data_IF_503895281931
#
_entry.id   IF_503895281931
#
_cell.length_a   1.000
_cell.length_b   1.000
_cell.length_c   1.000
_cell.angle_alpha   90.00
_cell.angle_beta   90.00
_cell.angle_gamma   90.00
#
_symmetry.space_group_name_H-M   'P 1'
#
loop_
_entity.id
_entity.type
_entity.pdbx_description
1 polymer ?
#
# COMPACT_ATOMS: atom_id res chain seq x y z
N UNK A 1 5.89 23.18 30.57
CA UNK A 1 5.43 22.56 29.75
C UNK A 1 3.77 21.93 30.46
N UNK A 2 2.51 22.17 30.24
CA UNK A 2 1.51 22.45 30.46
C UNK A 2 1.16 20.28 30.55
N UNK A 3 0.85 19.54 31.04
CA UNK A 3 0.57 18.57 30.99
C UNK A 3 -0.78 18.34 30.72
N UNK A 4 -1.24 17.38 29.86
CA UNK A 4 -2.25 17.13 29.45
C UNK A 4 -2.79 15.58 30.42
N UNK A 5 -4.35 15.46 30.94
CA UNK A 5 -4.14 13.91 31.15
C UNK A 5 -5.31 13.67 30.37
N UNK A 6 -5.84 12.19 30.34
CA UNK A 6 -6.68 11.75 29.62
C UNK A 6 -6.51 10.38 30.58
N UNK A 7 -8.22 9.47 30.27
CA UNK A 7 -8.17 8.33 30.97
C UNK A 7 -8.81 7.54 30.18
N UNK A 8 -8.34 6.35 29.74
CA UNK A 8 -8.77 5.35 29.16
C UNK A 8 -9.04 4.07 29.44
N UNK A 9 -10.31 3.21 29.30
CA UNK A 9 -10.53 1.92 29.73
C UNK A 9 -10.56 1.33 28.57
N UNK A 10 -9.77 0.01 28.90
CA UNK A 10 -10.50 -0.95 27.67
C UNK A 10 -11.03 -2.03 28.03
N UNK A 11 -12.77 -2.33 27.21
CA UNK A 11 -13.67 -3.28 28.02
C UNK A 11 -12.74 -4.82 26.46
N UNK A 12 -12.26 -5.56 27.45
CA UNK A 12 -11.80 -6.57 27.23
C UNK A 12 -13.26 -7.42 26.28
N UNK A 13 -14.28 -7.33 26.86
CA UNK A 13 -14.85 -8.12 26.50
C UNK A 13 -15.23 -7.76 25.00
N UNK A 14 -14.72 -6.76 24.57
CA UNK A 14 -14.78 -5.95 23.20
C UNK A 14 -13.23 -6.91 22.36
N UNK A 15 -13.80 -7.01 21.41
CA UNK A 15 -12.60 -7.65 20.23
C UNK A 15 -11.75 -6.72 20.11
N UNK A 16 -12.14 -5.75 20.03
CA UNK A 16 -11.20 -4.39 19.44
C UNK A 16 -10.64 -4.10 20.47
N UNK A 17 -11.08 -3.71 21.54
CA UNK A 17 -10.25 -3.43 22.96
C UNK A 17 -9.54 -4.14 23.21
N UNK A 18 -10.06 -5.38 23.38
CA UNK A 18 -9.24 -6.41 24.00
C UNK A 18 -7.69 -6.85 23.13
N UNK A 19 -7.94 -6.55 21.39
CA UNK A 19 -6.69 -6.27 20.79
C UNK A 19 -5.53 -5.46 20.79
N UNK A 20 -6.48 -4.17 21.24
CA UNK A 20 -5.54 -3.32 21.68
C UNK A 20 -4.85 -3.13 22.93
N UNK A 21 -5.70 -3.32 23.68
CA UNK A 21 -4.56 -3.80 25.09
C UNK A 21 -3.63 -4.73 24.74
N UNK A 22 -3.88 -6.00 24.68
CA UNK A 22 -2.82 -7.11 23.80
C UNK A 22 -1.73 -6.62 23.17
N UNK A 23 -2.16 -5.42 21.74
CA UNK A 23 -1.25 -5.14 21.59
C UNK A 23 -0.09 -4.40 22.07
N UNK A 24 -0.95 -3.43 23.20
CA UNK A 24 0.29 -2.55 24.11
C UNK A 24 0.98 -3.36 25.00
N UNK A 25 0.41 -4.26 25.40
CA UNK A 25 1.55 -5.31 26.28
C UNK A 25 2.44 -6.66 25.97
N UNK A 26 2.24 -6.65 24.61
CA UNK A 26 3.29 -7.14 23.39
C UNK A 26 4.46 -6.93 23.47
N UNK A 27 5.32 -5.80 23.35
CA UNK A 27 6.21 -4.84 23.23
C UNK A 27 6.66 -4.67 24.74
N UNK A 28 8.28 -4.88 24.92
CA UNK A 28 8.58 -4.27 26.30
C UNK A 28 8.72 -3.24 25.95
N UNK A 29 7.43 -2.09 25.79
CA UNK A 29 7.82 -0.67 26.12
C UNK A 29 7.99 -0.08 27.32
N UNK A 30 9.08 0.53 27.32
CA UNK A 30 9.54 1.43 28.56
C UNK A 30 8.15 2.16 29.39
N UNK A 31 7.29 2.79 28.73
CA UNK A 31 6.21 3.15 29.05
C UNK A 31 4.98 2.76 28.27
N UNK A 32 3.37 2.70 28.94
CA UNK A 32 2.50 2.37 28.27
C UNK A 32 1.95 3.76 28.00
N UNK A 33 2.19 4.69 28.61
CA UNK A 33 1.62 6.32 27.67
C UNK A 33 2.38 6.53 26.64
N UNK A 34 3.58 6.39 26.56
CA UNK A 34 4.74 7.13 25.44
C UNK A 34 4.00 5.83 24.30
N UNK A 35 3.77 4.39 24.36
CA UNK A 35 3.60 3.79 23.30
C UNK A 35 2.10 4.07 22.69
N UNK A 36 1.15 4.47 23.83
CA UNK A 36 -0.09 4.88 23.45
C UNK A 36 0.25 6.46 22.63
N UNK A 37 0.85 7.18 23.12
CA UNK A 37 1.07 8.83 22.20
C UNK A 37 1.75 8.52 20.91
N UNK A 38 2.75 7.46 20.53
CA UNK A 38 3.46 6.72 19.57
C UNK A 38 2.40 6.33 18.31
N UNK A 39 1.32 5.24 19.28
CA UNK A 39 0.55 4.93 18.11
C UNK A 39 -0.60 5.82 17.57
N UNK A 40 -1.05 6.55 18.54
CA UNK A 40 -2.02 7.93 17.84
C UNK A 40 -1.31 8.48 16.66
N UNK A 41 -0.36 8.98 16.63
CA UNK A 41 0.71 9.22 15.88
C UNK A 41 0.91 8.98 14.59
N UNK A 42 1.46 7.87 14.90
CA UNK A 42 1.65 6.48 13.81
C UNK A 42 0.60 6.49 12.93
N UNK A 43 -0.80 6.58 13.51
CA UNK A 43 -2.41 6.40 12.50
C UNK A 43 -2.15 7.71 12.19
N UNK A 44 -2.44 8.58 12.36
CA UNK A 44 -2.22 9.92 11.37
C UNK A 44 -1.49 9.87 10.28
N UNK A 45 -0.21 9.76 10.84
CA UNK A 45 1.00 9.75 9.91
C UNK A 45 0.24 8.27 8.47
N UNK A 46 0.31 7.23 9.07
CA UNK A 46 -0.22 5.93 7.92
C UNK A 46 -1.52 6.68 6.97
N UNK A 47 -2.78 7.39 7.58
CA UNK A 47 -3.38 7.79 6.95
C UNK A 47 -3.04 8.67 5.60
N UNK A 48 -1.97 9.99 5.98
CA UNK A 48 -1.37 10.98 5.16
C UNK A 48 -0.55 9.54 4.02
N UNK A 49 0.34 8.90 4.43
CA UNK A 49 0.75 8.10 3.57
C UNK A 49 -0.10 7.29 2.78
N UNK A 50 -1.32 6.86 2.91
CA UNK A 50 -2.23 5.98 2.46
C UNK A 50 -3.13 7.17 1.96
N UNK A 51 -3.52 8.36 1.69
CA UNK A 51 -3.74 8.90 0.57
C UNK A 51 -2.84 9.35 -0.62
N UNK A 52 -1.55 9.76 -0.12
CA UNK A 52 -0.44 10.02 -1.00
C UNK A 52 0.02 9.11 -1.88
N UNK A 53 -0.05 7.92 -1.37
CA UNK A 53 0.20 6.63 -2.56
C UNK A 53 -1.21 6.45 -3.21
N UNK A 54 -2.24 6.36 -3.11
CA UNK A 54 -3.37 6.64 -3.33
C UNK A 54 -3.44 7.71 -4.64
N UNK A 55 -3.02 8.45 -4.53
CA UNK A 55 -3.07 10.09 -5.38
C UNK A 55 -1.46 9.92 -6.47
N UNK A 56 -0.67 9.04 -6.00
CA UNK A 56 0.39 9.31 -6.94
C UNK A 56 0.27 7.55 -7.48
N UNK A 57 -0.41 6.76 -6.95
CA UNK A 57 -0.85 5.47 -7.98
C UNK A 57 -1.96 6.05 -9.24
N UNK A 58 -2.76 7.24 -8.60
CA UNK A 58 -3.91 7.25 -9.80
C UNK A 58 -3.27 8.44 -10.82
N UNK A 59 -2.14 8.79 -10.58
CA UNK A 59 -1.67 9.64 -11.46
C UNK A 59 -0.95 9.29 -12.05
N UNK A 60 -0.37 8.21 -11.71
CA UNK A 60 0.47 7.47 -12.80
C UNK A 60 -0.11 6.80 -13.58
N UNK A 61 -1.39 5.93 -13.35
CA UNK A 61 -1.92 5.38 -14.45
C UNK A 61 -3.13 6.36 -15.05
N UNK A 62 -3.45 7.01 -14.69
CA UNK A 62 -4.11 8.35 -15.60
C UNK A 62 -2.93 8.72 -16.71
N UNK A 63 -1.83 8.96 -16.25
CA UNK A 63 -0.75 9.43 -17.64
C UNK A 63 -0.07 8.31 -18.44
N UNK A 64 -0.18 7.08 -17.74
CA UNK A 64 0.12 5.36 -18.57
C UNK A 64 -1.12 5.68 -19.81
N UNK A 65 -2.19 5.76 -18.85
CA UNK A 65 -3.69 5.42 -19.57
C UNK A 65 -3.62 6.56 -20.70
N UNK A 66 -3.56 7.78 -20.79
CA UNK A 66 -3.36 9.11 -21.64
C UNK A 66 -2.16 8.63 -22.87
N UNK A 67 -0.70 8.38 -22.58
CA UNK A 67 0.14 7.88 -23.19
C UNK A 67 0.14 7.10 -23.97
N UNK A 68 -0.93 5.56 -23.92
CA UNK A 68 -1.25 4.59 -24.43
C UNK A 68 -2.11 5.37 -25.69
N UNK A 69 -3.24 5.99 -25.57
CA UNK A 69 -3.87 6.92 -26.47
C UNK A 69 -3.74 7.49 -27.33
N UNK A 70 -1.95 8.16 -27.28
CA UNK A 70 -1.18 8.78 -28.24
C UNK A 70 -0.26 7.82 -28.83
N UNK A 71 0.12 6.93 -28.66
CA UNK A 71 0.59 6.54 -29.42
C UNK A 71 0.29 5.72 -31.09
N UNK A 72 0.52 6.60 -32.09
CA UNK A 72 0.35 5.55 -32.97
C UNK A 72 0.75 3.98 -33.13
N UNK A 73 -0.89 3.73 -33.56
CA UNK A 73 -0.49 2.06 -33.88
C UNK A 73 0.50 1.87 -35.04
N UNK A 74 2.14 1.72 -34.84
CA UNK A 74 3.16 1.59 -35.40
C UNK A 74 2.70 0.04 -36.01
N UNK A 75 1.96 -0.31 -37.44
CA UNK A 75 1.80 -1.78 -37.78
C UNK A 75 2.43 -2.65 -37.65
N UNK A 76 2.78 -3.18 -36.81
CA UNK A 76 3.72 -4.71 -36.46
C UNK A 76 2.25 -5.32 -36.88
N UNK A 77 2.58 -5.42 -38.33
CA UNK A 77 1.88 -6.47 -39.23
C UNK A 77 3.45 -7.67 -38.84
N UNK A 78 3.28 -8.11 -37.94
CA UNK A 78 4.22 -9.46 -38.40
C UNK A 78 2.89 -10.17 -38.94
N UNK A 79 3.67 -10.48 -39.93
CA UNK A 79 3.67 -11.35 -41.33
C UNK A 79 3.61 -12.53 -40.94
N UNK A 80 2.82 -13.47 -41.75
CA UNK A 80 2.26 -15.02 -41.09
C UNK A 80 3.58 -15.86 -41.13
N UNK A 81 4.52 -15.06 -42.14
CA UNK A 81 5.98 -15.80 -42.52
C UNK A 81 7.03 -15.87 -41.17
N UNK A 82 7.24 -14.42 -40.86
CA UNK A 82 7.65 -14.18 -39.27
C UNK A 82 7.08 -14.75 -38.04
N UNK A 83 5.48 -15.31 -37.97
CA UNK A 83 5.16 -16.10 -36.97
C UNK A 83 5.79 -18.01 -37.39
N UNK A 84 5.94 -18.38 -38.85
CA UNK A 84 5.93 -19.78 -39.08
C UNK A 84 7.64 -19.76 -38.92
N UNK A 85 8.28 -18.60 -39.10
CA UNK A 85 9.70 -19.03 -38.83
C UNK A 85 10.13 -19.24 -37.60
N UNK A 86 9.46 -18.30 -36.38
CA UNK A 86 9.41 -18.63 -34.93
C UNK A 86 9.14 -20.26 -34.88
N UNK A 87 7.88 -20.19 -34.93
CA UNK A 87 7.55 -21.49 -35.36
C UNK A 87 8.83 -23.06 -35.21
N UNK A 88 9.13 -22.99 -36.60
CA UNK A 88 9.91 -23.81 -37.32
C UNK A 88 11.45 -24.14 -36.38
N UNK A 89 11.77 -22.75 -35.74
CA UNK A 89 12.95 -22.40 -34.39
C UNK A 89 12.28 -22.99 -33.44
N UNK A 90 11.76 -23.34 -32.99
CA UNK A 90 11.15 -24.00 -31.77
C UNK A 90 11.03 -25.32 -31.80
N UNK A 91 10.56 -26.27 -32.89
CA UNK A 91 10.79 -27.39 -33.35
C UNK A 91 12.69 -27.68 -33.55
N UNK A 92 13.24 -27.17 -33.59
CA UNK A 92 14.60 -27.30 -34.19
C UNK A 92 14.79 -28.33 -32.75
N UNK A 93 14.81 -27.83 -31.74
CA UNK A 93 14.86 -28.73 -30.34
C UNK A 93 14.58 -29.78 -30.22
#
# INVERSE_FOLDING_TARGET
>A
MKLKRFSLRFNLDRENDRRAWEALHRMDARSINQEIIARINAKEQTDVLKELIRQTVSEELERTAKNSRDRPAAQAEASAEDLNTVFDFLNSF
#
